data_IF_700562079885
#
_entry.id   IF_700562079885
#
_cell.length_a   1.000
_cell.length_b   1.000
_cell.length_c   1.000
_cell.angle_alpha   90.00
_cell.angle_beta   90.00
_cell.angle_gamma   90.00
#
_symmetry.space_group_name_H-M   'P 1'
#
loop_
_entity.id
_entity.type
_entity.pdbx_description
1 polymer ?
#
# COMPACT_ATOMS: atom_id res chain seq x y z
N UNK A 1 -2.76 4.79 7.50
CA UNK A 1 -1.95 4.08 6.02
C UNK A 1 -0.99 3.10 6.81
N UNK A 2 -0.86 2.00 6.61
CA UNK A 2 0.46 0.99 6.80
C UNK A 2 0.96 0.66 5.62
N UNK A 3 2.65 0.18 5.80
CA UNK A 3 3.04 -0.46 4.31
C UNK A 3 3.81 -1.83 4.56
N UNK A 4 2.88 -2.60 5.61
CA UNK A 4 3.91 -3.90 5.67
C UNK A 4 3.15 -4.77 4.76
N UNK A 5 3.71 -5.43 4.10
CA UNK A 5 3.18 -6.44 2.83
C UNK A 5 3.03 -7.55 3.67
N UNK A 6 2.83 -7.99 5.26
CA UNK A 6 2.79 -9.27 5.75
C UNK A 6 1.38 -8.58 6.37
N UNK A 7 0.85 -7.65 7.14
CA UNK A 7 -0.04 -7.15 8.18
C UNK A 7 -1.48 -7.26 6.78
N UNK A 8 -2.03 -7.41 7.08
CA UNK A 8 -3.78 -7.46 6.89
C UNK A 8 -4.06 -6.10 7.21
N UNK A 9 -5.07 -5.58 6.23
CA UNK A 9 -5.68 -3.73 6.60
C UNK A 9 -6.49 -3.64 7.91
N UNK A 10 -7.00 -4.78 8.18
CA UNK A 10 -7.77 -5.00 9.42
C UNK A 10 -6.73 -4.87 10.81
N UNK A 11 -5.47 -4.71 11.02
CA UNK A 11 -5.19 -4.25 11.69
C UNK A 11 -4.75 -2.58 11.93
N UNK A 12 -5.74 -1.85 11.64
CA UNK A 12 -6.06 -0.75 11.28
C UNK A 12 -7.53 -1.06 11.81
N UNK A 13 -8.61 -1.73 12.02
CA UNK A 13 -10.39 -1.95 12.69
C UNK A 13 -9.66 -0.90 13.82
N UNK A 14 -9.14 -0.60 14.71
CA UNK A 14 -9.40 0.56 16.05
C UNK A 14 -8.97 1.77 15.00
N UNK A 15 -8.68 2.18 14.52
CA UNK A 15 -8.91 3.38 13.99
C UNK A 15 -9.95 3.61 12.88
N UNK A 16 -9.98 2.69 12.06
CA UNK A 16 -11.95 2.80 11.64
C UNK A 16 -12.68 3.03 12.41
N UNK A 17 -12.88 2.08 13.14
CA UNK A 17 -14.23 2.60 14.08
C UNK A 17 -13.58 3.96 15.13
N UNK A 18 -12.51 4.29 15.01
CA UNK A 18 -12.77 5.53 15.69
C UNK A 18 -12.92 6.98 14.67
N UNK A 19 -13.57 6.37 13.09
CA UNK A 19 -13.93 7.26 12.44
C UNK A 19 -12.61 7.59 11.26
N UNK A 20 -11.69 6.80 11.22
CA UNK A 20 -10.26 7.25 10.58
C UNK A 20 -10.55 6.79 9.09
N UNK A 21 -10.20 7.36 8.04
CA UNK A 21 -9.75 6.37 6.47
C UNK A 21 -8.22 5.70 6.94
N UNK A 22 -8.70 4.30 7.03
CA UNK A 22 -7.33 3.14 6.98
C UNK A 22 -7.35 2.55 5.24
N UNK A 23 -5.91 2.44 5.39
CA UNK A 23 -5.50 1.46 3.61
C UNK A 23 -4.10 1.25 4.29
N UNK A 24 -3.56 0.37 3.14
CA UNK A 24 -2.44 -0.32 3.49
C UNK A 24 -2.32 -0.07 1.70
N UNK A 25 -0.66 0.35 1.55
CA UNK A 25 -0.05 0.44 0.01
C UNK A 25 1.69 -0.49 0.67
N UNK A 26 1.83 -1.67 -0.09
CA UNK A 26 3.44 -1.92 -0.03
C UNK A 26 3.84 -1.85 -1.55
N UNK A 27 5.52 -1.44 -1.11
CA UNK A 27 5.78 -1.15 -2.32
C UNK A 27 6.73 -2.55 -2.84
N UNK A 28 6.87 -2.55 -3.81
CA UNK A 28 7.31 -4.32 -4.33
C UNK A 28 8.66 -4.00 -4.22
N UNK A 29 9.01 -3.55 -3.35
CA UNK A 29 10.70 -3.10 -3.47
C UNK A 29 11.32 -3.60 -1.99
N UNK A 30 12.75 -4.01 -2.60
CA UNK A 30 12.76 -4.38 -1.10
C UNK A 30 14.58 -3.46 -0.67
N UNK A 31 14.34 -2.77 0.57
CA UNK A 31 14.95 -1.45 1.06
C UNK A 31 16.24 -2.03 1.62
N UNK A 32 16.98 -2.40 0.77
CA UNK A 32 18.54 -3.29 1.43
C UNK A 32 19.64 -2.51 1.42
N UNK A 33 19.22 -1.66 0.31
CA UNK A 33 20.37 -0.59 0.38
C UNK A 33 19.37 0.93 0.15
N UNK A 34 19.50 1.88 0.89
CA UNK A 34 18.78 3.49 0.76
C UNK A 34 18.94 4.35 -0.45
N UNK A 35 19.99 4.36 -1.06
CA UNK A 35 20.53 4.88 -2.07
C UNK A 35 19.80 4.14 -3.43
N UNK A 36 20.38 2.86 -3.59
CA UNK A 36 19.37 1.97 -4.84
C UNK A 36 18.04 1.87 -4.24
N UNK A 37 17.22 1.96 -3.18
CA UNK A 37 15.83 2.00 -3.55
C UNK A 37 14.71 3.37 -3.02
N UNK A 38 16.13 4.51 -3.25
CA UNK A 38 15.98 5.82 -3.72
C UNK A 38 15.65 6.05 -5.21
N UNK A 39 16.43 5.46 -5.59
CA UNK A 39 16.69 5.70 -7.48
C UNK A 39 15.53 4.68 -8.06
N UNK A 40 14.98 3.97 -7.26
CA UNK A 40 14.48 2.84 -8.09
C UNK A 40 12.65 3.61 -7.75
N UNK A 41 12.16 4.12 -6.80
CA UNK A 41 11.30 4.04 -5.79
C UNK A 41 10.07 5.05 -6.73
N UNK A 42 10.45 5.52 -7.29
CA UNK A 42 9.56 6.28 -8.56
C UNK A 42 8.92 5.29 -9.87
N UNK A 43 9.84 3.70 -9.90
CA UNK A 43 9.25 2.95 -11.09
C UNK A 43 8.49 1.72 -9.99
N UNK A 44 8.31 2.13 -8.79
CA UNK A 44 7.90 0.62 -7.96
C UNK A 44 6.68 0.46 -8.17
N UNK A 45 5.88 -0.65 -7.82
CA UNK A 45 4.96 -0.89 -7.64
C UNK A 45 4.49 -0.97 -6.33
N UNK A 46 3.12 -0.46 -6.02
CA UNK A 46 2.38 -0.52 -5.04
C UNK A 46 1.57 -1.69 -5.05
N UNK A 47 1.27 -2.56 -4.31
CA UNK A 47 0.15 -3.94 -3.31
C UNK A 47 -0.24 -2.81 -2.53
N UNK A 48 -1.94 -2.69 -3.01
CA UNK A 48 -3.00 -2.12 -2.23
C UNK A 48 -3.91 -2.91 -1.90
N UNK A 49 -4.21 -3.44 -0.27
CA UNK A 49 -5.74 -4.50 -0.18
C UNK A 49 -6.87 -3.46 -0.61
N UNK A 50 -7.54 -4.24 -0.72
CA UNK A 50 -9.00 -3.85 -1.33
C UNK A 50 -9.78 -3.35 0.11
N UNK A 51 -10.06 -2.45 -0.09
CA UNK A 51 -11.52 -1.95 1.03
C UNK A 51 -12.36 -1.00 -0.08
N UNK A 52 -13.25 -1.31 -0.42
CA UNK A 52 -14.37 -0.92 -1.48
C UNK A 52 -13.78 0.69 -2.21
N UNK A 53 -14.35 1.64 -2.86
CA UNK A 53 -14.60 3.06 -2.73
C UNK A 53 -13.69 3.79 -2.29
N UNK A 54 -13.40 3.45 -1.20
CA UNK A 54 -12.42 4.76 -0.15
C UNK A 54 -10.52 4.74 -0.40
N UNK A 55 -10.43 3.72 -1.73
CA UNK A 55 -9.07 3.98 -2.04
C UNK A 55 -8.23 5.31 -3.05
N UNK A 56 -9.91 5.37 -3.71
CA UNK A 56 -9.61 6.70 -4.94
C UNK A 56 -8.92 7.56 -4.46
N UNK A 57 -8.40 8.41 -3.44
CA UNK A 57 -7.44 8.79 -3.01
C UNK A 57 -6.25 8.68 -3.03
N UNK A 58 -6.11 7.73 -2.37
CA UNK A 58 -4.63 6.53 -2.57
C UNK A 58 -4.54 6.17 -4.07
N UNK A 59 -5.29 5.90 -4.48
CA UNK A 59 -4.79 5.62 -5.99
C UNK A 59 -4.21 6.98 -6.80
N UNK A 60 -4.79 8.22 -6.37
CA UNK A 60 -4.24 9.56 -7.15
C UNK A 60 -3.01 10.08 -6.66
N UNK A 61 -3.03 9.99 -5.54
CA UNK A 61 -1.61 10.10 -4.11
C UNK A 61 -0.63 9.06 -5.46
N UNK A 62 -0.77 8.03 -5.43
CA UNK A 62 -0.05 7.12 -6.32
C UNK A 62 0.58 7.82 -7.87
N UNK A 63 -0.24 7.88 -8.17
CA UNK A 63 -0.36 8.40 -9.29
C UNK A 63 0.56 9.85 -9.66
N UNK A 64 -0.12 10.13 -8.86
CA UNK A 64 0.89 11.77 -9.16
C UNK A 64 2.86 11.93 -8.48
N UNK A 65 2.46 10.47 -7.55
CA UNK A 65 4.31 10.73 -7.24
C UNK A 65 4.52 9.30 -8.79
N UNK A 66 4.01 9.39 -9.86
CA UNK A 66 4.38 8.68 -10.84
C UNK A 66 4.23 7.15 -10.45
N UNK A 67 3.78 6.64 -9.71
CA UNK A 67 4.01 5.26 -9.10
C UNK A 67 3.04 4.30 -9.58
N UNK A 68 3.21 3.24 -9.88
CA UNK A 68 1.97 2.40 -10.03
C UNK A 68 1.09 1.69 -9.36
N UNK A 69 0.49 1.04 -9.50
CA UNK A 69 -0.56 0.33 -8.64
C UNK A 69 -1.36 -1.02 -8.67
N UNK A 70 -1.32 -1.47 -7.90
CA UNK A 70 -2.19 -3.02 -7.78
C UNK A 70 -2.89 -3.53 -6.89
N UNK A 71 -4.19 -4.05 -7.05
CA UNK A 71 -5.15 -4.52 -5.83
C UNK A 71 -4.44 -5.76 -5.32
N UNK A 72 -4.94 -5.86 -3.92
CA UNK A 72 -4.78 -7.55 -3.37
C UNK A 72 -5.86 -7.40 -2.77
N UNK A 73 -6.78 -8.82 -2.70
CA UNK A 73 -7.44 -9.02 -1.90
C UNK A 73 -6.86 -9.46 -0.15
N UNK A 74 -8.43 -8.85 0.70
CA UNK A 74 -7.83 -9.46 1.73
C UNK A 74 -7.13 -10.80 2.11
N UNK A 75 -6.22 -11.24 3.13
CA UNK A 75 -5.36 -12.72 2.64
C UNK A 75 -4.99 -13.43 2.00
N UNK A 76 -4.60 -12.72 0.82
CA UNK A 76 -4.09 -12.65 -0.05
C UNK A 76 -2.61 -12.42 -0.30
N UNK A 77 -2.19 -11.51 0.35
CA UNK A 77 -0.62 -10.67 0.93
C UNK A 77 0.55 -11.64 1.05
N UNK A 78 0.43 -12.86 1.17
CA UNK A 78 1.43 -14.18 1.58
C UNK A 78 1.59 -14.43 -0.21
N UNK A 79 1.06 -14.04 -1.13
CA UNK A 79 0.69 -14.42 -2.66
C UNK A 79 1.84 -13.92 -3.67
N UNK A 80 2.27 -12.75 -3.19
CA UNK A 80 3.21 -12.18 -3.87
C UNK A 80 4.49 -11.35 -3.19
#
# INVERSE_FOLDING_TARGET
LHASGACPLSILNPLKKNGYRTACAHPLLAFDDPVVAQEKLGDVWFAMEKPGEENGQLTDFFKACGNQTFTVDPGKKSLY
#
